data_IF_677434321857
#
_entry.id   IF_677434321857
#
_cell.length_a   1.000
_cell.length_b   1.000
_cell.length_c   1.000
_cell.angle_alpha   90.00
_cell.angle_beta   90.00
_cell.angle_gamma   90.00
#
_symmetry.space_group_name_H-M   'P 1'
#
loop_
_entity.id
_entity.type
_entity.pdbx_description
1 polymer ?
#
# COMPACT_ATOMS: atom_id res chain seq x y z
N UNK A 1 46.19 7.57 -2.71
CA UNK A 1 44.67 6.58 -2.55
C UNK A 1 43.32 7.63 -3.68
N UNK A 2 42.68 7.20 -3.99
CA UNK A 2 41.44 7.94 -4.49
C UNK A 2 40.08 7.46 -4.01
N UNK A 3 39.34 8.63 -3.93
CA UNK A 3 38.18 8.41 -2.91
C UNK A 3 37.14 7.79 -4.13
N UNK A 4 37.03 6.62 -3.86
CA UNK A 4 35.84 5.66 -4.61
C UNK A 4 34.48 5.21 -3.98
N UNK A 5 33.94 6.81 -3.62
CA UNK A 5 32.51 7.67 -3.70
C UNK A 5 31.87 7.32 -4.30
N UNK A 6 31.28 6.17 -4.86
CA UNK A 6 30.18 6.41 -6.03
C UNK A 6 28.79 7.20 -5.01
N UNK A 7 28.74 7.64 -4.05
CA UNK A 7 27.77 8.12 -3.14
C UNK A 7 26.87 9.02 -3.89
N UNK A 8 25.65 8.13 -4.50
CA UNK A 8 24.72 9.05 -5.21
C UNK A 8 24.33 9.98 -3.87
N UNK A 9 23.33 11.26 -4.69
CA UNK A 9 23.14 12.13 -3.68
C UNK A 9 21.87 11.58 -3.11
N UNK A 10 21.35 10.64 -3.44
CA UNK A 10 19.82 10.28 -2.90
C UNK A 10 20.56 8.82 -1.39
N UNK A 11 21.21 8.39 -2.00
CA UNK A 11 21.82 7.29 -0.88
C UNK A 11 22.36 8.37 0.33
N UNK A 12 23.27 9.46 0.42
CA UNK A 12 23.47 10.29 1.49
C UNK A 12 22.29 10.82 1.91
N UNK A 13 20.95 11.47 1.24
CA UNK A 13 19.98 11.92 1.62
C UNK A 13 19.00 11.14 2.94
N UNK A 14 19.41 9.66 2.23
CA UNK A 14 18.77 8.42 3.41
C UNK A 14 19.40 8.24 4.81
N UNK A 15 21.21 8.50 4.73
CA UNK A 15 21.71 8.21 5.43
C UNK A 15 21.10 9.29 6.47
N UNK A 16 21.00 10.71 5.90
CA UNK A 16 21.20 11.79 6.27
C UNK A 16 19.74 12.02 6.79
N UNK A 17 18.32 11.11 6.33
CA UNK A 17 17.34 11.00 7.11
C UNK A 17 16.41 12.93 6.11
N UNK A 18 17.57 13.08 5.14
CA UNK A 18 16.74 14.57 4.75
C UNK A 18 15.67 14.34 3.44
N UNK A 19 14.15 14.55 4.06
CA UNK A 19 13.06 13.91 3.12
C UNK A 19 13.05 15.00 2.06
N UNK A 20 13.47 16.46 2.30
CA UNK A 20 13.33 16.99 1.30
C UNK A 20 14.14 16.47 0.01
N UNK A 21 15.63 16.26 0.28
CA UNK A 21 16.60 15.89 -0.80
C UNK A 21 15.79 14.70 -1.36
N UNK A 22 15.42 13.54 -0.24
CA UNK A 22 15.13 12.33 -0.86
C UNK A 22 13.67 12.43 -2.16
N UNK A 23 13.14 13.47 -1.51
CA UNK A 23 12.07 13.73 -2.37
C UNK A 23 12.00 14.71 -4.03
N UNK A 24 13.35 14.99 -4.47
CA UNK A 24 13.83 15.63 -5.20
C UNK A 24 15.03 15.05 -5.98
N UNK A 25 15.45 13.69 -5.26
CA UNK A 25 16.62 13.02 -6.10
C UNK A 25 15.57 11.77 -6.52
N UNK A 26 14.76 10.88 -5.53
CA UNK A 26 14.32 9.44 -5.85
C UNK A 26 13.42 9.43 -7.48
N UNK A 27 13.14 10.56 -7.74
CA UNK A 27 12.47 10.19 -9.22
C UNK A 27 13.53 10.22 -10.53
N UNK A 28 15.12 10.38 -9.98
CA UNK A 28 15.80 10.89 -10.80
C UNK A 28 17.46 9.45 -10.50
N UNK A 29 17.14 9.07 -9.08
CA UNK A 29 18.28 7.86 -9.02
C UNK A 29 17.34 6.55 -8.87
N UNK A 30 16.35 6.52 -9.20
CA UNK A 30 14.99 5.23 -9.26
C UNK A 30 15.83 3.84 -9.36
N UNK A 31 16.25 2.61 -8.51
CA UNK A 31 16.76 2.17 -8.83
C UNK A 31 18.20 1.52 -8.81
N UNK A 32 18.92 2.94 -8.93
CA UNK A 32 20.05 3.01 -9.02
C UNK A 32 20.45 1.71 -7.05
N UNK A 33 21.57 1.51 -7.25
CA UNK A 33 22.59 0.30 -6.57
C UNK A 33 23.58 0.87 -6.70
N UNK A 34 23.77 0.44 -4.67
CA UNK A 34 24.94 0.81 -4.09
C UNK A 34 25.86 0.01 -4.23
N UNK A 35 27.15 -0.14 -3.40
CA UNK A 35 28.41 -1.20 -3.30
C UNK A 35 28.22 -2.65 -3.17
N UNK A 36 27.17 -2.49 -2.56
CA UNK A 36 26.32 -3.96 -2.05
C UNK A 36 25.23 -4.27 -2.89
N UNK A 37 25.09 -3.83 -3.71
CA UNK A 37 24.09 -4.11 -4.84
C UNK A 37 22.15 -3.65 -4.28
N UNK A 38 22.35 -3.03 -2.80
CA UNK A 38 21.08 -2.56 -2.73
C UNK A 38 20.57 -1.11 -3.20
N UNK A 39 19.26 -0.56 -3.22
CA UNK A 39 19.23 0.56 -3.71
C UNK A 39 18.39 1.40 -2.22
N UNK A 40 17.73 2.56 -2.65
CA UNK A 40 18.13 3.62 -2.01
C UNK A 40 16.97 3.32 -0.67
N UNK A 41 15.70 2.81 -1.06
CA UNK A 41 14.63 2.01 -0.48
C UNK A 41 15.17 0.83 0.90
N UNK A 42 15.83 0.02 -0.03
CA UNK A 42 16.42 -1.53 0.49
C UNK A 42 17.30 -0.70 1.85
N UNK A 43 18.28 0.34 1.82
CA UNK A 43 18.99 0.81 3.05
C UNK A 43 17.81 2.05 3.87
N UNK A 44 16.87 2.53 3.38
CA UNK A 44 15.47 3.38 4.32
C UNK A 44 15.45 1.53 5.14
N UNK A 45 14.63 0.96 4.61
CA UNK A 45 14.23 -0.26 5.39
C UNK A 45 14.93 -0.79 6.43
N UNK A 46 16.63 -0.92 5.44
CA UNK A 46 17.43 -1.55 6.85
C UNK A 46 17.58 -0.89 7.94
N UNK A 47 17.85 1.12 7.92
CA UNK A 47 17.89 1.72 9.16
C UNK A 47 16.06 2.18 9.69
N UNK A 48 15.00 1.12 9.53
CA UNK A 48 13.88 1.40 9.66
C UNK A 48 13.19 2.99 9.53
N UNK A 49 13.56 3.44 8.53
CA UNK A 49 13.56 4.73 8.25
C UNK A 49 12.19 4.99 7.29
N UNK A 50 11.08 4.87 8.44
CA UNK A 50 9.70 4.96 7.45
C UNK A 50 9.40 6.26 6.58
N UNK A 51 9.80 7.20 6.48
CA UNK A 51 9.35 8.07 5.91
C UNK A 51 10.11 8.15 4.81
N UNK A 52 11.20 7.63 5.27
CA UNK A 52 12.35 7.65 3.56
C UNK A 52 11.59 6.12 2.63
N UNK A 53 11.39 5.40 3.42
CA UNK A 53 10.49 4.03 3.26
C UNK A 53 9.54 4.51 2.11
N UNK A 54 8.45 5.32 3.13
CA UNK A 54 7.46 5.99 2.55
C UNK A 54 7.34 6.73 1.09
N UNK A 55 8.54 7.62 1.15
CA UNK A 55 8.62 8.70 -0.15
C UNK A 55 9.37 7.18 -1.09
N UNK A 56 9.84 6.63 -1.24
CA UNK A 56 10.97 5.69 -1.89
C UNK A 56 9.96 4.47 -2.50
N UNK A 57 9.38 3.67 -1.66
CA UNK A 57 8.46 3.01 -2.17
C UNK A 57 7.91 2.71 -3.54
N UNK A 58 6.99 4.55 -4.43
CA UNK A 58 6.45 4.60 -5.34
C UNK A 58 7.79 4.45 -6.70
N UNK A 59 8.91 4.53 -6.65
CA UNK A 59 10.10 4.42 -7.08
C UNK A 59 10.70 3.09 -7.17
N UNK A 60 11.04 2.79 -6.35
CA UNK A 60 11.61 1.39 -5.77
C UNK A 60 11.02 -0.07 -5.77
N UNK A 61 9.73 -0.09 -5.15
CA UNK A 61 8.93 -1.38 -4.16
C UNK A 61 9.02 -2.71 -5.32
N UNK A 62 9.52 -2.56 -6.46
CA UNK A 62 9.09 -3.48 -7.28
C UNK A 62 10.91 -3.92 -7.65
N UNK A 63 11.74 -3.19 -7.06
CA UNK A 63 13.82 -3.78 -7.49
C UNK A 63 13.64 -4.57 -6.24
N UNK A 64 14.16 -5.95 -5.97
CA UNK A 64 14.75 -6.59 -5.78
C UNK A 64 16.48 -6.77 -5.13
N UNK A 65 16.31 -7.52 -3.69
CA UNK A 65 17.55 -7.57 -3.32
C UNK A 65 19.06 -8.36 -4.50
N UNK A 66 19.59 -7.98 -4.26
CA UNK A 66 20.55 -9.13 -4.65
C UNK A 66 20.33 -10.52 -4.66
N UNK A 67 20.25 -10.80 -3.18
CA UNK A 67 19.59 -12.19 -2.90
C UNK A 67 18.08 -12.12 -3.41
N UNK A 68 17.30 -11.36 -4.33
CA UNK A 68 16.04 -11.46 -4.95
C UNK A 68 14.76 -11.44 -3.93
N UNK A 69 15.08 -10.86 -2.85
CA UNK A 69 13.81 -11.06 -1.61
C UNK A 69 13.41 -9.18 -2.34
N UNK A 70 12.17 -9.39 -1.97
CA UNK A 70 11.37 -7.99 -2.53
C UNK A 70 11.28 -7.13 -1.09
N UNK A 71 11.33 -6.03 -1.30
CA UNK A 71 11.33 -4.86 -0.11
C UNK A 71 10.56 -5.03 0.99
N UNK A 72 9.17 -5.83 0.54
CA UNK A 72 8.02 -5.78 1.52
C UNK A 72 8.55 -6.93 2.46
N UNK A 73 9.36 -8.57 1.67
CA UNK A 73 9.56 -8.83 2.82
C UNK A 73 10.88 -9.03 3.73
N UNK A 74 12.10 -8.46 2.64
CA UNK A 74 13.08 -7.56 3.54
C UNK A 74 12.77 -6.62 4.95
N UNK A 75 11.29 -5.47 4.34
CA UNK A 75 10.82 -5.11 6.10
C UNK A 75 10.35 -6.17 7.01
N UNK A 76 9.53 -6.77 6.81
CA UNK A 76 8.62 -8.08 7.33
C UNK A 76 10.08 -8.67 7.82
N UNK A 77 11.07 -9.29 7.36
CA UNK A 77 12.40 -10.20 7.75
C UNK A 77 12.77 -9.96 9.32
N UNK A 78 13.08 -8.28 9.00
CA UNK A 78 13.35 -7.05 9.87
C UNK A 78 12.77 -6.96 11.03
N UNK A 79 11.28 -7.36 11.28
CA UNK A 79 10.27 -6.72 12.28
C UNK A 79 9.56 -5.37 11.86
N UNK A 80 10.06 -4.67 10.73
CA UNK A 80 9.99 -3.35 10.30
C UNK A 80 8.30 -3.40 9.94
N UNK A 81 7.19 -3.58 10.70
CA UNK A 81 6.06 -3.79 10.31
C UNK A 81 4.99 -2.80 10.00
N UNK A 82 5.38 -1.73 10.31
CA UNK A 82 5.08 -0.08 10.39
C UNK A 82 5.14 0.18 8.34
N UNK A 83 6.43 -0.39 7.61
CA UNK A 83 6.38 -0.05 6.35
C UNK A 83 5.95 -1.02 5.54
N UNK A 84 4.75 -2.19 5.73
CA UNK A 84 4.34 -2.88 5.14
C UNK A 84 3.38 -2.42 3.84
N UNK A 85 2.28 -1.79 5.22
CA UNK A 85 1.17 -1.21 4.21
C UNK A 85 1.75 -0.23 2.71
N UNK A 86 2.79 0.13 2.92
CA UNK A 86 3.05 1.40 1.45
C UNK A 86 4.16 0.23 1.11
N UNK A 87 4.92 -0.60 1.20
CA UNK A 87 5.69 -1.61 0.06
C UNK A 87 4.80 -3.15 -0.62
N UNK A 88 3.32 -3.08 -0.33
CA UNK A 88 2.48 -3.63 -0.80
C UNK A 88 2.38 -3.73 -2.16
N UNK A 89 3.08 -4.59 -3.47
CA UNK A 89 2.28 -4.38 -4.56
C UNK A 89 0.44 -4.22 -5.18
N UNK A 90 0.21 -3.47 -5.78
CA UNK A 90 -1.09 -3.84 -6.60
C UNK A 90 -1.03 -5.43 -7.07
N UNK A 91 -2.74 -5.61 -6.95
CA UNK A 91 -2.68 -6.69 -7.41
C UNK A 91 -2.39 -7.03 -9.25
N UNK A 92 -1.18 -7.97 -9.52
CA UNK A 92 -0.35 -7.63 -10.76
C UNK A 92 -1.04 -8.56 -11.82
N UNK A 93 -1.69 -7.95 -12.99
CA UNK A 93 -2.07 -8.07 -14.04
C UNK A 93 -0.56 -8.33 -14.94
N UNK A 94 -0.02 -9.82 -14.97
CA UNK A 94 1.32 -10.35 -15.28
C UNK A 94 1.57 -10.04 -16.52
N UNK A 95 2.32 -9.29 -17.11
CA UNK A 95 3.47 -9.23 -18.46
C UNK A 95 4.42 -9.22 -17.96
N UNK A 96 5.44 -10.33 -19.20
CA UNK A 96 6.73 -10.33 -19.02
C UNK A 96 7.87 -10.41 -18.05
N UNK A 97 8.16 -11.04 -18.00
CA UNK A 97 9.91 -11.35 -17.84
C UNK A 97 9.98 -12.75 -19.22
N UNK A 98 11.14 -11.82 -20.07
CA UNK A 98 11.81 -13.02 -21.06
C UNK A 98 12.48 -14.35 -20.37
N UNK A 99 12.80 -14.90 -21.28
CA UNK A 99 14.00 -16.00 -21.01
C UNK A 99 14.11 -16.38 -22.56
N UNK A 100 15.59 -15.89 -23.46
CA UNK A 100 16.08 -16.85 -24.29
C UNK A 100 17.39 -17.67 -23.28
N UNK A 101 17.08 -19.19 -23.66
CA UNK A 101 16.52 -19.90 -24.67
C UNK A 101 15.81 -21.12 -23.50
N UNK A 102 15.52 -22.28 -24.12
CA UNK A 102 16.46 -23.48 -25.05
C UNK A 102 15.41 -23.92 -26.00
N UNK A 103 15.74 -24.80 -26.83
CA UNK A 103 15.30 -26.13 -27.56
C UNK A 103 14.35 -26.91 -27.16
N UNK A 104 13.05 -27.16 -27.37
CA UNK A 104 12.61 -28.33 -27.67
C UNK A 104 11.17 -28.03 -28.50
N UNK A 105 10.94 -27.96 -29.86
CA UNK A 105 9.84 -27.33 -30.01
C UNK A 105 8.84 -28.65 -30.64
N UNK A 106 8.17 -29.71 -30.41
CA UNK A 106 7.20 -30.53 -30.03
C UNK A 106 5.99 -30.81 -29.27
N UNK A 107 4.78 -29.63 -28.66
CA UNK A 107 3.98 -30.55 -28.01
C UNK A 107 2.62 -29.67 -28.22
N UNK A 108 2.67 -28.53 -29.16
CA UNK A 108 1.49 -27.16 -28.69
C UNK A 108 -0.14 -27.48 -28.32
N UNK A 109 -0.27 -29.19 -28.61
CA UNK A 109 -1.78 -29.30 -28.08
C UNK A 109 -1.68 -29.61 -26.85
N UNK A 110 -0.80 -29.93 -25.94
CA UNK A 110 -0.68 -30.74 -25.30
C UNK A 110 -0.55 -29.48 -24.01
N UNK A 111 0.61 -28.66 -24.19
CA UNK A 111 0.85 -27.50 -23.49
C UNK A 111 -0.74 -26.44 -23.02
N UNK A 112 -1.09 -26.17 -24.16
CA UNK A 112 -2.48 -25.55 -24.19
C UNK A 112 -3.74 -26.28 -22.99
N UNK A 113 -3.70 -27.55 -23.54
CA UNK A 113 -4.55 -27.70 -21.92
C UNK A 113 -4.06 -28.37 -21.03
N UNK A 114 -2.67 -28.49 -20.56
CA UNK A 114 -1.86 -28.61 -19.52
C UNK A 114 -1.53 -27.07 -18.91
N UNK A 115 -1.40 -26.11 -19.20
CA UNK A 115 -2.15 -24.39 -19.22
C UNK A 115 -3.17 -24.49 -18.64
N UNK A 116 -4.48 -25.00 -19.25
CA UNK A 116 -5.85 -24.92 -19.30
C UNK A 116 -6.02 -25.60 -17.60
N UNK A 117 -5.73 -26.74 -17.50
CA UNK A 117 -5.83 -27.01 -16.14
C UNK A 117 -4.56 -26.91 -15.08
N UNK A 118 -3.47 -26.33 -15.23
CA UNK A 118 -2.71 -25.51 -14.27
C UNK A 118 -3.44 -23.97 -13.91
N UNK A 119 -3.99 -23.30 -14.91
CA UNK A 119 -4.86 -22.11 -14.23
C UNK A 119 -6.48 -22.47 -13.72
N UNK A 120 -6.73 -24.09 -14.01
CA UNK A 120 -7.76 -24.35 -13.53
C UNK A 120 -7.35 -24.70 -12.19
N UNK A 121 -6.65 -25.28 -11.89
CA UNK A 121 -6.06 -25.91 -10.52
C UNK A 121 -5.91 -24.28 -9.32
N UNK A 122 -4.96 -23.88 -9.77
CA UNK A 122 -4.71 -22.31 -9.46
C UNK A 122 -6.19 -21.46 -9.09
N UNK A 123 -7.09 -21.33 -9.81
CA UNK A 123 -8.17 -20.87 -9.42
C UNK A 123 -9.28 -22.04 -8.66
N UNK A 124 -8.57 -23.07 -8.36
CA UNK A 124 -9.47 -23.93 -7.36
C UNK A 124 -8.72 -24.01 -6.49
N UNK A 125 -7.67 -23.92 -6.20
CA UNK A 125 -6.84 -24.16 -4.91
C UNK A 125 -6.96 -22.26 -4.25
N UNK A 126 -7.05 -21.06 -5.49
CA UNK A 126 -7.05 -19.57 -4.46
C UNK A 126 -9.14 -19.65 -3.91
N UNK A 127 -9.71 -20.06 -4.62
CA UNK A 127 -11.10 -20.77 -4.19
C UNK A 127 -11.33 -21.34 -3.06
N UNK A 128 -9.98 -22.44 -2.38
CA UNK A 128 -10.34 -22.76 -1.97
C UNK A 128 -9.74 -22.12 -0.64
N UNK A 129 -8.35 -21.48 -0.84
CA UNK A 129 -7.62 -20.73 0.37
C UNK A 129 -9.20 -19.15 0.36
N UNK A 130 -9.78 -18.77 -0.24
CA UNK A 130 -10.74 -17.63 0.03
C UNK A 130 -12.25 -18.61 0.82
N UNK A 131 -12.27 -19.76 0.87
CA UNK A 131 -13.80 -20.32 1.72
C UNK A 131 -12.95 -20.84 2.56
N UNK A 132 -11.85 -20.97 3.23
CA UNK A 132 -10.82 -21.01 4.42
C UNK A 132 -10.99 -19.67 5.07
N UNK A 133 -10.18 -18.48 4.53
CA UNK A 133 -10.47 -17.11 5.10
C UNK A 133 -11.67 -16.77 5.03
N UNK A 134 -12.57 -17.14 4.49
CA UNK A 134 -14.52 -16.96 4.73
C UNK A 134 -14.87 -17.47 5.48
N UNK A 135 -14.67 -18.83 6.48
CA UNK A 135 -14.53 -19.56 7.31
C UNK A 135 -14.23 -19.05 8.60
N UNK A 136 -12.41 -18.73 8.55
CA UNK A 136 -12.09 -18.43 9.67
C UNK A 136 -12.10 -16.87 10.33
N UNK A 137 -12.61 -15.87 9.16
CA UNK A 137 -13.41 -14.20 9.22
C UNK A 137 -14.61 -14.75 9.93
N UNK A 138 -15.69 -15.37 9.60
CA UNK A 138 -16.86 -16.02 10.72
C UNK A 138 -17.30 -16.76 11.42
N UNK A 139 -15.67 -17.72 11.59
CA UNK A 139 -15.50 -17.95 13.32
C UNK A 139 -15.07 -16.69 14.12
N UNK A 140 -14.07 -15.93 13.72
CA UNK A 140 -13.72 -15.17 14.34
C UNK A 140 -14.91 -13.60 14.62
N UNK A 141 -15.61 -13.51 13.88
CA UNK A 141 -17.04 -12.33 14.36
C UNK A 141 -17.63 -13.43 15.45
N UNK A 142 -17.92 -14.83 15.01
CA UNK A 142 -18.73 -15.74 16.19
C UNK A 142 -17.87 -15.50 17.64
N UNK A 143 -16.64 -15.21 17.62
CA UNK A 143 -16.14 -15.16 19.30
C UNK A 143 -16.02 -13.60 19.40
N UNK A 144 -15.71 -12.78 18.20
CA UNK A 144 -16.04 -11.16 18.56
C UNK A 144 -17.37 -11.42 19.42
N UNK A 145 -18.80 -11.69 18.57
CA UNK A 145 -19.45 -11.51 19.34
C UNK A 145 -20.19 -11.65 20.53
N UNK A 146 -19.83 -12.84 21.03
CA UNK A 146 -19.62 -13.52 21.84
C UNK A 146 -18.91 -13.19 23.52
N UNK A 147 -17.60 -12.25 22.97
CA UNK A 147 -17.18 -11.55 23.99
C UNK A 147 -17.97 -10.25 24.26
N UNK A 148 -18.53 -9.16 23.50
CA UNK A 148 -19.45 -8.19 23.39
C UNK A 148 -20.75 -8.28 23.54
N UNK A 149 -20.99 -9.47 24.17
CA UNK A 149 -22.16 -9.86 24.58
C UNK A 149 -21.76 -9.76 26.32
N UNK A 150 -20.86 -10.12 26.78
CA UNK A 150 -21.06 -9.77 28.41
C UNK A 150 -20.43 -9.01 28.74
N UNK A 151 -20.51 -8.00 28.00
CA UNK A 151 -20.41 -6.22 28.61
C UNK A 151 -21.64 -5.69 28.81
N UNK A 152 -22.96 -6.07 28.64
CA UNK A 152 -24.08 -5.04 28.03
C UNK A 152 -25.06 -5.35 29.64
N UNK A 153 -24.53 -6.17 30.49
CA UNK A 153 -25.53 -6.42 31.87
C UNK A 153 -24.87 -5.29 32.66
N UNK A 154 -24.15 -4.43 33.06
CA UNK A 154 -23.71 -3.40 34.17
C UNK A 154 -23.71 -2.05 34.10
N UNK A 155 -24.57 -1.50 32.94
CA UNK A 155 -24.68 -0.07 33.00
C UNK A 155 -26.41 0.70 33.38
N UNK A 156 -26.48 0.39 34.53
CA UNK A 156 -27.88 1.34 35.14
C UNK A 156 -27.08 2.33 36.10
N UNK A 157 -26.24 2.84 36.00
CA UNK A 157 -26.48 4.24 36.04
C UNK A 157 -25.59 5.49 35.49
N UNK A 158 -25.82 6.32 35.28
CA UNK A 158 -25.48 7.58 34.51
C UNK A 158 -23.94 8.01 34.76
N UNK A 159 -23.05 8.33 34.00
CA UNK A 159 -22.30 9.49 33.43
C UNK A 159 -22.19 10.47 32.49
N UNK A 160 -22.80 11.58 32.25
CA UNK A 160 -22.65 12.24 31.07
C UNK A 160 -21.00 12.85 30.76
N UNK A 161 -20.89 12.15 29.68
CA UNK A 161 -19.61 12.45 28.89
C UNK A 161 -19.75 13.03 27.56
N UNK A 162 -19.88 14.17 27.04
CA UNK A 162 -20.38 14.10 25.45
C UNK A 162 -19.59 13.34 24.25
N UNK A 163 -20.52 12.46 23.63
CA UNK A 163 -19.92 11.22 22.57
C UNK A 163 -19.49 12.27 21.02
N UNK A 164 -18.66 12.70 21.07
CA UNK A 164 -18.46 13.44 19.83
C UNK A 164 -18.02 12.64 19.23
N UNK A 165 -18.42 11.50 18.96
CA UNK A 165 -18.15 10.37 17.81
C UNK A 165 -18.26 11.15 16.46
N UNK A 166 -17.26 11.60 15.67
CA UNK A 166 -17.56 12.68 14.95
C UNK A 166 -17.36 11.12 13.78
N UNK A 167 -18.45 11.62 12.90
CA UNK A 167 -18.95 9.90 12.34
C UNK A 167 -17.70 10.21 10.97
N UNK A 168 -16.73 9.25 11.20
CA UNK A 168 -15.59 9.09 10.66
C UNK A 168 -15.56 9.14 8.59
N UNK A 169 -16.99 8.70 8.46
CA UNK A 169 -17.76 8.11 6.86
C UNK A 169 -18.74 9.39 6.84
N UNK A 170 -18.41 10.61 7.52
CA UNK A 170 -19.48 11.85 7.12
C UNK A 170 -18.75 12.95 6.56
N UNK A 171 -19.42 13.93 5.86
CA UNK A 171 -18.50 15.04 4.98
C UNK A 171 -18.35 16.31 5.44
N UNK A 172 -17.04 16.43 6.22
CA UNK A 172 -16.77 17.35 7.20
C UNK A 172 -17.40 18.81 6.72
N UNK A 173 -17.72 19.11 6.00
CA UNK A 173 -18.75 20.19 5.55
C UNK A 173 -19.79 20.24 6.02
N UNK A 174 -20.87 19.12 6.20
CA UNK A 174 -21.93 19.46 6.38
C UNK A 174 -22.52 18.36 7.65
N UNK A 175 -21.18 17.34 8.10
CA UNK A 175 -21.58 16.38 8.89
C UNK A 175 -22.67 15.60 8.82
N UNK A 176 -23.39 15.02 7.86
CA UNK A 176 -24.44 14.77 7.47
C UNK A 176 -24.56 14.04 6.70
N UNK A 177 -24.31 14.06 5.26
CA UNK A 177 -23.95 12.98 4.03
C UNK A 177 -22.71 11.80 3.71
N UNK A 178 -22.64 11.20 3.47
CA UNK A 178 -21.40 10.47 3.72
C UNK A 178 -20.39 11.01 2.79
N UNK A 179 -18.84 10.40 2.52
CA UNK A 179 -18.20 11.58 2.14
C UNK A 179 -18.49 10.57 0.45
N UNK A 180 -17.78 11.47 -0.54
CA UNK A 180 -17.98 10.84 -2.00
C UNK A 180 -17.10 11.29 -3.23
N UNK A 181 -15.88 12.50 -2.79
CA UNK A 181 -15.24 13.08 -3.77
C UNK A 181 -13.69 13.08 -3.18
N UNK A 182 -12.77 12.05 -3.93
CA UNK A 182 -11.55 12.44 -3.36
C UNK A 182 -10.30 13.35 -4.40
N UNK A 183 -9.76 14.29 -3.59
CA UNK A 183 -9.38 15.05 -4.04
C UNK A 183 -7.89 14.61 -4.77
N UNK A 184 -7.22 15.26 -5.78
CA UNK A 184 -6.07 14.88 -6.92
C UNK A 184 -5.36 16.21 -6.26
N UNK A 185 -3.88 16.29 -6.03
CA UNK A 185 -3.12 14.37 -6.22
C UNK A 185 -3.43 14.26 -4.23
N UNK A 186 -3.57 15.37 -3.67
CA UNK A 186 -3.54 14.48 -2.20
C UNK A 186 -4.12 13.75 -1.76
N UNK A 187 -5.07 12.92 -2.56
CA UNK A 187 -6.03 12.01 -1.86
C UNK A 187 -6.80 11.35 -0.97
N UNK A 188 -6.91 12.96 -0.40
CA UNK A 188 -7.87 13.35 0.93
C UNK A 188 -9.27 12.80 0.37
N UNK A 189 -10.11 12.35 0.93
CA UNK A 189 -11.73 11.58 0.80
C UNK A 189 -12.04 12.05 1.94
N UNK A 190 -12.65 13.45 1.87
CA UNK A 190 -13.00 14.19 2.92
C UNK A 190 -14.27 14.65 3.43
N UNK A 191 -14.84 14.58 2.17
CA UNK A 191 -16.87 15.52 1.82
C UNK A 191 -17.40 14.30 0.77
N UNK A 192 -18.47 15.01 0.78
CA UNK A 192 -19.86 14.41 0.03
C UNK A 192 -19.56 15.15 -1.84
N UNK A 193 -20.14 14.92 -2.34
CA UNK A 193 -20.56 15.02 -3.61
C UNK A 193 -21.24 16.88 -4.03
N UNK A 194 -22.54 16.72 -2.76
CA UNK A 194 -23.35 17.77 -2.90
C UNK A 194 -22.38 18.87 -2.47
N UNK A 195 -21.98 18.54 -1.49
CA UNK A 195 -20.61 19.64 -1.09
C UNK A 195 -19.84 20.44 -2.09
N UNK A 196 -19.05 19.40 -2.56
CA UNK A 196 -18.25 19.58 -3.90
C UNK A 196 -18.82 20.41 -4.91
N UNK A 197 -19.76 19.89 -5.08
CA UNK A 197 -20.57 20.86 -6.27
C UNK A 197 -20.43 22.26 -5.77
N UNK A 198 -21.16 22.42 -4.65
CA UNK A 198 -21.78 23.57 -3.86
C UNK A 198 -20.88 24.41 -3.61
N UNK A 199 -19.74 23.88 -3.10
CA UNK A 199 -18.38 24.80 -2.60
C UNK A 199 -17.41 25.52 -3.28
N UNK A 200 -17.00 25.18 -4.79
CA UNK A 200 -16.38 25.35 -5.90
C UNK A 200 -14.69 25.60 -5.35
N UNK A 201 -14.49 25.17 -4.55
CA UNK A 201 -12.82 24.50 -3.91
C UNK A 201 -11.86 24.62 -5.01
N UNK A 202 -11.17 24.98 -4.15
CA UNK A 202 -9.56 25.36 -5.05
C UNK A 202 -8.61 24.36 -4.34
N UNK A 203 -8.83 24.36 -3.43
CA UNK A 203 -7.63 23.81 -2.29
C UNK A 203 -8.34 22.76 -1.50
N UNK A 204 -7.35 21.77 -1.26
CA UNK A 204 -8.23 20.61 0.09
C UNK A 204 -8.29 20.94 1.07
N UNK A 205 -9.47 20.89 1.68
CA UNK A 205 -10.00 21.75 3.18
C UNK A 205 -9.27 20.54 4.49
N UNK A 206 -8.16 19.75 4.09
CA UNK A 206 -7.46 19.07 5.45
C UNK A 206 -5.86 19.53 5.12
N UNK A 207 -5.57 19.40 3.78
CA UNK A 207 -3.93 19.55 3.69
C UNK A 207 -3.82 21.03 3.21
N UNK A 208 -5.01 21.74 2.37
CA UNK A 208 -4.07 22.95 1.78
C UNK A 208 -3.96 22.66 0.46
N UNK A 209 -3.22 21.42 0.40
CA UNK A 209 -2.85 21.06 -1.50
C UNK A 209 -3.91 21.98 -2.66
N UNK A 210 -3.76 22.30 -3.85
CA UNK A 210 -4.40 22.81 -4.62
C UNK A 210 -5.18 21.32 -5.04
N UNK A 211 -6.28 21.29 -5.56
CA UNK A 211 -6.99 20.43 -6.48
C UNK A 211 -6.84 20.96 -7.88
N UNK A 212 -5.88 19.76 -8.05
CA UNK A 212 -5.88 19.33 -10.00
C UNK A 212 -7.06 19.13 -10.55
N UNK A 213 -7.68 17.61 -9.87
CA UNK A 213 -8.44 16.80 -10.55
C UNK A 213 -9.09 16.15 -9.00
N UNK A 214 -10.64 15.37 -9.52
CA UNK A 214 -11.20 14.93 -8.51
C UNK A 214 -12.13 13.60 -8.67
N UNK A 215 -12.01 12.43 -8.25
CA UNK A 215 -12.72 11.53 -8.11
C UNK A 215 -13.67 11.39 -7.63
N UNK A 216 -15.00 11.36 -8.36
CA UNK A 216 -15.94 10.85 -7.58
C UNK A 216 -16.38 9.04 -7.66
N UNK A 217 -17.01 9.01 -5.72
CA UNK A 217 -17.03 7.93 -5.48
C UNK A 217 -18.40 7.41 -5.76
N UNK A 218 -19.02 6.51 -6.80
CA UNK A 218 -19.95 6.37 -6.91
C UNK A 218 -20.61 4.96 -6.01
N UNK A 219 -22.16 5.36 -5.50
CA UNK A 219 -22.44 3.91 -4.51
C UNK A 219 -24.06 3.74 -4.69
#
# INVERSE_FOLDING_TARGET
MIEMEPQTPLFKAVEENNLDLIIQYAPQYAGVRDLDGYTALHRAILSKKLECTVILAPYERTYLTPSGISPMFLAESIGFLQAIGCLQDPPREAAHIRKEDDEVACLHNSTQLDHQLALLKELLDTKAELEKARSWNAELQGHLVRQNTSYKDTEASNHDIGSSSANIDTCVICLDRPRGVVYLPCRHFIICEHCFTASRLSTCPLCRSPIADTIIILR
#
